data_IF_558315673635
#
_entry.id   IF_558315673635
#
_cell.length_a   1.000
_cell.length_b   1.000
_cell.length_c   1.000
_cell.angle_alpha   90.00
_cell.angle_beta   90.00
_cell.angle_gamma   90.00
#
_symmetry.space_group_name_H-M   'P 1'
#
loop_
_entity.id
_entity.type
_entity.pdbx_description
1 polymer ?
#
# COMPACT_ATOMS: atom_id res chain seq x y z
N UNK A 1 4.11 -19.83 -30.65
CA UNK A 1 3.02 -19.77 -29.73
C UNK A 1 2.93 -18.34 -29.28
N UNK A 2 2.94 -17.64 -30.59
CA UNK A 2 2.18 -16.56 -31.12
C UNK A 2 0.14 -16.57 -31.39
N UNK A 3 0.12 -18.14 -32.03
CA UNK A 3 -1.16 -18.32 -32.16
C UNK A 3 -2.59 -18.18 -30.86
N UNK A 4 -1.73 -19.10 -29.60
CA UNK A 4 -3.12 -18.88 -28.98
C UNK A 4 -3.12 -17.83 -28.11
N UNK A 5 -2.22 -17.08 -28.18
CA UNK A 5 -2.72 -15.51 -27.20
C UNK A 5 -3.60 -14.47 -28.13
N UNK A 6 -3.77 -14.96 -29.64
CA UNK A 6 -4.81 -14.37 -30.05
C UNK A 6 -5.94 -14.63 -29.95
N UNK A 7 -6.29 -16.38 -30.49
CA UNK A 7 -7.30 -16.77 -29.61
C UNK A 7 -8.24 -16.53 -28.83
N UNK A 8 -7.70 -16.51 -27.59
CA UNK A 8 -7.80 -16.48 -26.24
C UNK A 8 -8.19 -14.81 -26.23
N UNK A 9 -7.89 -13.85 -26.48
CA UNK A 9 -7.99 -12.26 -26.76
C UNK A 9 -9.17 -12.21 -27.16
N UNK A 10 -9.47 -12.78 -28.85
CA UNK A 10 -10.38 -12.50 -29.43
C UNK A 10 -12.37 -12.67 -28.72
N UNK A 11 -11.72 -14.57 -28.00
CA UNK A 11 -13.13 -14.32 -26.92
C UNK A 11 -13.11 -13.64 -25.75
N UNK A 12 -12.15 -12.50 -25.39
CA UNK A 12 -12.45 -12.25 -24.28
C UNK A 12 -13.30 -10.92 -25.08
N UNK A 13 -12.42 -10.20 -26.34
CA UNK A 13 -13.34 -9.16 -26.65
C UNK A 13 -14.58 -9.40 -26.93
N UNK A 14 -15.13 -10.95 -27.43
CA UNK A 14 -16.30 -11.43 -27.76
C UNK A 14 -17.22 -11.35 -26.70
N UNK A 15 -16.90 -11.63 -25.69
CA UNK A 15 -17.35 -11.93 -24.21
C UNK A 15 -17.69 -10.62 -23.75
N UNK A 16 -16.56 -9.61 -24.22
CA UNK A 16 -16.98 -8.11 -23.20
C UNK A 16 -16.51 -6.99 -24.85
N UNK A 17 -17.72 -6.91 -25.63
CA UNK A 17 -17.87 -5.45 -26.53
C UNK A 17 -17.72 -4.29 -26.12
N UNK A 18 -18.01 -3.65 -24.76
CA UNK A 18 -17.61 -2.76 -23.80
C UNK A 18 -16.70 -2.75 -23.34
N UNK A 19 -15.37 -3.58 -23.65
CA UNK A 19 -14.20 -3.34 -22.75
C UNK A 19 -13.68 -2.06 -23.61
N UNK A 20 -13.00 -1.45 -22.91
CA UNK A 20 -12.25 0.13 -23.43
C UNK A 20 -10.97 -0.11 -23.64
N UNK A 21 -10.42 -1.00 -22.63
CA UNK A 21 -8.77 -1.75 -22.23
C UNK A 21 -8.85 -3.31 -21.95
N UNK A 22 -7.96 -3.74 -22.36
CA UNK A 22 -7.65 -5.25 -22.04
C UNK A 22 -5.61 -5.49 -21.58
N UNK A 23 -5.51 -5.52 -20.51
CA UNK A 23 -4.72 -5.39 -20.04
C UNK A 23 -4.27 -7.25 -19.87
N UNK A 24 -2.43 -7.80 -20.21
CA UNK A 24 -2.76 -9.06 -19.86
C UNK A 24 -1.95 -9.10 -18.52
N UNK A 25 -2.05 -10.09 -17.56
CA UNK A 25 -0.76 -9.72 -16.36
C UNK A 25 -0.92 -11.44 -15.94
N UNK A 26 -0.02 -12.00 -14.89
CA UNK A 26 0.74 -13.25 -14.87
C UNK A 26 0.55 -13.30 -13.34
N UNK A 27 -0.40 -13.50 -12.68
CA UNK A 27 0.30 -13.91 -11.04
C UNK A 27 0.75 -14.99 -11.12
N UNK A 28 2.25 -14.98 -11.39
CA UNK A 28 2.78 -16.24 -11.27
C UNK A 28 3.25 -17.01 -12.29
N UNK A 29 2.49 -18.41 -12.50
CA UNK A 29 2.15 -19.10 -13.70
C UNK A 29 0.72 -19.11 -14.08
N UNK A 30 -0.19 -18.48 -13.72
CA UNK A 30 -1.42 -18.13 -14.06
C UNK A 30 -1.91 -16.87 -14.68
N UNK A 31 -1.67 -17.03 -16.06
CA UNK A 31 -2.20 -15.87 -16.74
C UNK A 31 -3.45 -15.20 -16.45
N UNK A 32 -3.54 -13.99 -16.79
CA UNK A 32 -4.90 -13.81 -16.36
C UNK A 32 -5.13 -11.82 -17.17
N UNK A 33 -6.40 -11.88 -17.28
CA UNK A 33 -6.52 -10.56 -18.54
C UNK A 33 -7.53 -9.46 -17.56
N UNK A 34 -7.14 -8.69 -17.50
CA UNK A 34 -7.79 -7.49 -16.74
C UNK A 34 -8.70 -6.37 -17.65
N UNK A 35 -9.77 -6.67 -17.81
CA UNK A 35 -10.79 -6.22 -18.86
C UNK A 35 -11.24 -5.21 -18.43
N UNK A 36 -10.98 -4.06 -18.82
CA UNK A 36 -11.53 -2.43 -18.30
C UNK A 36 -12.56 -2.26 -19.30
N UNK A 37 -14.03 -1.37 -18.36
CA UNK A 37 -14.76 -0.88 -19.00
C UNK A 37 -14.93 0.72 -18.45
N UNK A 38 -15.72 1.46 -18.64
CA UNK A 38 -15.80 2.89 -18.07
C UNK A 38 -16.53 2.86 -16.62
N UNK A 39 -16.83 2.01 -16.16
CA UNK A 39 -17.65 1.81 -14.95
C UNK A 39 -16.81 0.91 -13.84
N UNK A 40 -16.62 -0.83 -14.42
CA UNK A 40 -15.86 -1.60 -14.00
C UNK A 40 -14.88 -2.11 -14.15
N UNK A 41 -13.83 -3.09 -13.77
CA UNK A 41 -12.99 -3.75 -13.85
C UNK A 41 -13.03 -5.55 -14.00
N UNK A 42 -13.08 -6.02 -14.49
CA UNK A 42 -13.41 -7.33 -15.14
C UNK A 42 -11.46 -8.43 -14.71
N UNK A 43 -11.58 -9.30 -14.19
CA UNK A 43 -10.29 -10.28 -13.74
C UNK A 43 -10.98 -11.63 -14.37
N UNK A 44 -10.28 -12.11 -15.31
CA UNK A 44 -10.87 -13.44 -16.34
C UNK A 44 -9.31 -14.28 -16.02
N UNK A 45 -9.74 -15.91 -15.94
CA UNK A 45 -8.61 -16.35 -15.97
C UNK A 45 -8.43 -16.43 -17.39
N UNK A 46 -6.97 -17.10 -17.90
CA UNK A 46 -6.64 -16.69 -19.12
C UNK A 46 -5.92 -18.22 -19.55
N UNK A 47 -5.82 -19.03 -18.49
CA UNK A 47 -5.97 -20.49 -18.47
C UNK A 47 -6.64 -21.86 -19.05
N UNK A 48 -7.53 -20.81 -18.96
CA UNK A 48 -8.98 -21.88 -19.46
C UNK A 48 -9.56 -21.20 -20.48
N UNK A 49 -10.08 -22.62 -21.45
CA UNK A 49 -10.73 -22.21 -22.96
C UNK A 49 -11.92 -21.74 -22.83
N UNK A 50 -12.46 -21.03 -21.76
CA UNK A 50 -13.57 -20.42 -21.46
C UNK A 50 -13.06 -18.93 -20.41
N UNK A 51 -13.80 -17.55 -21.11
CA UNK A 51 -13.86 -16.57 -20.23
C UNK A 51 -14.60 -16.75 -18.56
N UNK A 52 -13.89 -17.60 -17.85
CA UNK A 52 -13.95 -17.61 -16.87
C UNK A 52 -13.56 -16.25 -15.16
N UNK A 53 -14.48 -15.67 -14.54
CA UNK A 53 -13.73 -14.77 -13.34
C UNK A 53 -12.14 -15.65 -12.78
N UNK A 54 -11.61 -14.99 -12.47
CA UNK A 54 -10.16 -15.34 -11.24
C UNK A 54 -10.86 -15.51 -10.34
N UNK A 55 -10.61 -16.75 -10.03
CA UNK A 55 -10.22 -17.28 -8.48
C UNK A 55 -9.17 -17.94 -8.08
N UNK A 56 -8.50 -17.17 -7.74
CA UNK A 56 -7.33 -17.67 -6.88
C UNK A 56 -7.46 -18.88 -5.73
N UNK A 57 -7.30 -19.77 -5.36
CA UNK A 57 -7.23 -20.92 -4.43
C UNK A 57 -5.85 -20.87 -3.15
N UNK A 58 -6.26 -21.12 -2.18
CA UNK A 58 -5.15 -20.79 -1.55
C UNK A 58 -4.03 -21.75 -1.35
N UNK A 59 -4.46 -22.74 -1.89
CA UNK A 59 -2.79 -23.01 -2.27
C UNK A 59 -1.60 -22.55 -3.28
N UNK A 60 -2.87 -22.07 -4.16
CA UNK A 60 -1.90 -20.99 -5.61
C UNK A 60 -1.51 -20.04 -4.75
N UNK A 61 -1.96 -19.27 -4.12
CA UNK A 61 -1.83 -18.45 -3.00
C UNK A 61 -0.53 -18.25 -2.17
N UNK A 62 -0.70 -19.57 -1.24
CA UNK A 62 0.78 -19.84 -0.57
C UNK A 62 1.77 -20.45 -1.28
N UNK A 63 1.88 -21.02 -2.25
CA UNK A 63 2.70 -21.37 -3.18
C UNK A 63 3.42 -19.92 -3.99
N UNK A 64 1.94 -19.00 -4.34
CA UNK A 64 2.64 -17.97 -4.71
C UNK A 64 3.81 -17.09 -3.84
N UNK A 65 3.59 -17.25 -2.71
CA UNK A 65 4.54 -16.43 -1.67
C UNK A 65 5.61 -17.36 -1.16
N UNK A 66 5.68 -18.34 -0.90
CA UNK A 66 6.78 -19.38 -0.65
C UNK A 66 7.74 -18.95 -2.00
N UNK A 67 7.60 -18.77 -3.45
CA UNK A 67 8.20 -18.61 -3.93
C UNK A 67 9.49 -17.53 -4.27
N UNK A 68 8.74 -16.56 -3.81
CA UNK A 68 8.99 -14.95 -3.38
C UNK A 68 10.26 -15.74 -2.55
N UNK A 69 10.19 -16.20 -1.46
CA UNK A 69 11.31 -16.75 -0.59
C UNK A 69 12.10 -17.94 -1.36
N UNK A 70 11.74 -18.76 -2.05
CA UNK A 70 12.71 -20.00 -2.55
C UNK A 70 13.67 -18.97 -3.83
N UNK A 71 12.77 -18.16 -4.35
CA UNK A 71 13.86 -17.37 -5.46
C UNK A 71 15.17 -16.72 -5.09
N UNK A 72 15.09 -16.27 -4.12
CA UNK A 72 15.79 -15.33 -3.35
C UNK A 72 17.03 -15.72 -2.08
N UNK A 73 16.96 -17.00 -2.47
CA UNK A 73 17.90 -18.09 -1.66
C UNK A 73 19.45 -18.01 -2.03
N UNK A 74 19.73 -17.93 -1.28
CA UNK A 74 21.15 -18.76 -1.12
C UNK A 74 20.95 -19.74 -0.02
N UNK A 75 21.58 -21.08 -0.72
CA UNK A 75 21.83 -22.28 -0.53
C UNK A 75 21.64 -23.10 1.46
N UNK A 76 21.55 -21.58 2.04
CA UNK A 76 21.87 -22.07 3.31
C UNK A 76 20.49 -21.49 4.64
N UNK A 77 19.92 -20.75 3.86
CA UNK A 77 18.62 -19.91 5.13
C UNK A 77 17.27 -20.91 4.76
N UNK A 78 17.11 -21.01 6.17
CA UNK A 78 16.10 -21.70 6.68
C UNK A 78 14.67 -20.93 6.24
N UNK A 79 13.57 -21.43 5.65
CA UNK A 79 12.16 -21.43 4.65
C UNK A 79 11.62 -20.55 6.49
N UNK A 80 11.11 -19.61 6.03
CA UNK A 80 10.29 -18.84 7.07
C UNK A 80 8.76 -19.36 7.44
N UNK A 81 8.52 -19.47 8.61
CA UNK A 81 7.30 -19.77 9.04
C UNK A 81 5.96 -18.95 7.79
N UNK A 82 5.23 -19.80 7.23
CA UNK A 82 4.14 -18.83 6.88
C UNK A 82 2.87 -19.48 7.44
N UNK A 83 2.01 -18.75 7.87
CA UNK A 83 0.78 -18.26 7.97
C UNK A 83 -0.02 -17.77 7.08
N UNK A 84 -1.26 -18.46 6.76
CA UNK A 84 -2.23 -17.91 5.84
C UNK A 84 -3.63 -17.71 6.85
N UNK A 85 -4.05 -17.09 6.66
CA UNK A 85 -5.69 -16.68 7.28
C UNK A 85 -6.47 -15.80 6.22
N UNK A 86 -8.15 -16.11 6.34
CA UNK A 86 -8.98 -15.32 5.27
C UNK A 86 -9.60 -14.23 6.36
N UNK A 87 -9.33 -12.58 5.86
CA UNK A 87 -9.92 -11.70 6.58
C UNK A 87 -11.04 -11.23 5.68
N UNK A 88 -12.03 -11.45 6.31
CA UNK A 88 -13.63 -10.98 6.05
C UNK A 88 -13.37 -9.49 6.41
N UNK A 89 -13.27 -8.99 7.66
CA UNK A 89 -13.65 -7.85 8.30
C UNK A 89 -12.34 -6.74 7.99
N UNK A 90 -12.70 -5.82 8.10
CA UNK A 90 -11.46 -4.76 7.71
C UNK A 90 -10.87 -4.86 9.14
N UNK A 91 -9.34 -4.84 9.50
CA UNK A 91 -8.42 -4.53 10.20
C UNK A 91 -8.52 -3.16 10.23
N UNK A 92 -7.62 -2.16 11.33
CA UNK A 92 -7.72 -0.53 10.81
C UNK A 92 -6.66 -0.41 10.26
N UNK A 93 -5.63 -1.50 10.20
CA UNK A 93 -4.10 -1.28 9.19
C UNK A 93 -4.36 -2.00 8.00
N UNK A 94 -5.37 -2.83 7.27
CA UNK A 94 -5.31 -2.97 6.11
C UNK A 94 -6.11 -2.16 5.56
N UNK A 95 -7.44 -1.12 6.51
CA UNK A 95 -8.55 -0.10 5.69
C UNK A 95 -7.28 0.91 5.61
N UNK A 96 -6.64 1.58 6.46
CA UNK A 96 -5.62 2.87 6.57
C UNK A 96 -4.75 2.40 5.55
N UNK A 97 -4.06 1.77 5.28
CA UNK A 97 -2.91 1.38 4.07
C UNK A 97 -3.27 1.62 2.83
N UNK A 98 -4.64 1.02 2.66
CA UNK A 98 -5.50 1.00 1.40
C UNK A 98 -5.53 2.12 0.77
N UNK A 99 -6.56 3.05 1.84
CA UNK A 99 -6.64 4.43 1.78
C UNK A 99 -5.65 4.97 1.02
N UNK A 100 -4.26 4.52 1.40
CA UNK A 100 -2.86 5.34 1.62
C UNK A 100 -2.56 5.10 -0.01
N UNK A 101 -2.76 4.03 -0.12
CA UNK A 101 -2.29 4.12 -1.90
C UNK A 101 -3.04 3.52 -2.81
N UNK A 102 -4.12 4.44 -2.59
CA UNK A 102 -5.21 4.98 -3.91
C UNK A 102 -5.94 3.90 -4.50
N UNK A 103 -5.94 2.81 -3.59
CA UNK A 103 -6.97 1.67 -4.04
C UNK A 103 -8.20 1.21 -2.59
N UNK A 104 -9.70 1.18 -3.45
CA UNK A 104 -10.99 0.50 -2.37
C UNK A 104 -10.22 -0.68 -1.89
N UNK A 105 -9.68 -0.49 -0.36
CA UNK A 105 -9.71 -2.01 0.35
C UNK A 105 -11.17 -2.89 -0.08
N UNK A 106 -10.39 -4.22 -0.61
CA UNK A 106 -11.51 -5.28 -0.94
C UNK A 106 -11.42 -6.30 -0.20
N UNK A 107 -12.47 -6.78 0.34
CA UNK A 107 -12.94 -7.97 0.85
C UNK A 107 -13.76 -9.30 0.25
N UNK A 108 -13.26 -10.25 0.44
CA UNK A 108 -12.45 -10.96 1.20
C UNK A 108 -11.08 -10.88 0.82
N UNK A 109 -10.21 -10.70 1.49
CA UNK A 109 -8.10 -10.90 1.51
C UNK A 109 -7.73 -12.10 1.91
N UNK A 110 -6.76 -12.56 1.39
CA UNK A 110 -6.03 -13.46 2.12
C UNK A 110 -4.70 -13.13 2.82
N UNK A 111 -4.66 -13.02 4.04
CA UNK A 111 -3.85 -12.45 5.12
C UNK A 111 -3.03 -13.18 4.71
N UNK A 112 -1.47 -13.44 4.68
CA UNK A 112 0.05 -14.13 4.79
C UNK A 112 0.96 -13.72 5.31
N UNK A 113 0.69 -14.72 7.13
CA UNK A 113 2.02 -13.42 7.58
C UNK A 113 3.71 -14.47 7.74
N UNK A 114 4.48 -13.58 7.40
CA UNK A 114 5.84 -14.44 7.36
C UNK A 114 6.47 -14.17 8.57
N UNK A 115 7.28 -15.41 8.97
CA UNK A 115 7.59 -15.28 10.34
C UNK A 115 9.40 -15.02 9.50
N UNK A 116 9.88 -13.92 8.62
CA UNK A 116 10.72 -13.00 8.47
C UNK A 116 11.17 -11.98 9.42
N UNK A 117 12.72 -11.75 9.12
CA UNK A 117 13.11 -10.32 10.45
C UNK A 117 12.30 -9.19 10.33
N UNK A 118 11.63 -8.97 8.31
CA UNK A 118 11.12 -7.54 8.36
C UNK A 118 9.70 -8.03 8.82
N UNK A 119 9.31 -9.48 9.46
CA UNK A 119 7.74 -9.95 9.71
C UNK A 119 6.50 -9.36 8.76
N UNK A 120 7.17 -9.30 7.48
CA UNK A 120 6.30 -9.28 6.21
C UNK A 120 4.58 -9.89 5.90
N UNK A 121 3.96 -8.95 5.61
CA UNK A 121 2.70 -9.54 5.96
C UNK A 121 2.16 -9.02 3.78
N UNK A 122 1.10 -9.88 3.30
CA UNK A 122 1.33 -9.83 2.08
C UNK A 122 -0.57 -10.30 2.23
N UNK A 123 -0.92 -9.05 1.97
CA UNK A 123 -2.76 -9.53 1.46
C UNK A 123 -3.33 -9.43 -0.18
N UNK A 124 -3.64 -10.56 0.00
CA UNK A 124 -3.61 -10.95 -1.63
C UNK A 124 -5.70 -11.19 -1.95
N UNK A 125 -6.52 -10.61 -3.01
CA UNK A 125 -7.18 -10.81 -3.17
C UNK A 125 -7.77 -11.74 -4.31
N UNK A 126 -8.46 -12.89 -3.83
CA UNK A 126 -8.10 -13.92 -4.59
C UNK A 126 -8.76 -13.23 -6.15
N UNK A 127 -9.52 -12.55 -6.09
CA UNK A 127 -10.45 -12.60 -7.75
C UNK A 127 -10.06 -11.69 -8.57
N UNK A 128 -9.20 -10.50 -8.30
CA UNK A 128 -8.29 -9.33 -8.47
C UNK A 128 -6.92 -9.37 -8.77
N UNK A 129 -6.37 -11.05 -7.95
CA UNK A 129 -4.72 -11.05 -8.01
C UNK A 129 -4.21 -9.72 -7.11
N UNK A 130 -4.44 -8.93 -6.79
CA UNK A 130 -4.11 -7.88 -6.68
C UNK A 130 -3.13 -8.05 -5.02
N UNK A 131 -2.08 -7.44 -5.04
CA UNK A 131 -1.00 -7.84 -4.09
C UNK A 131 -0.77 -6.70 -3.46
N UNK A 132 -0.61 -6.72 -1.81
CA UNK A 132 -0.23 -5.45 -0.81
C UNK A 132 0.60 -6.17 0.59
N UNK A 133 2.21 -6.44 0.02
CA UNK A 133 3.09 -5.99 0.69
C UNK A 133 3.32 -4.81 1.80
N UNK A 134 3.60 -5.48 2.65
CA UNK A 134 3.40 -4.39 4.01
C UNK A 134 4.78 -5.40 5.08
N UNK A 135 6.01 -4.95 5.49
CA UNK A 135 7.00 -4.74 5.51
C UNK A 135 7.49 -3.74 6.93
N UNK A 136 8.47 -4.16 7.81
CA UNK A 136 8.85 -3.36 8.89
C UNK A 136 8.70 -1.66 8.32
N UNK A 137 9.59 -1.47 7.21
CA UNK A 137 9.39 -0.32 6.53
C UNK A 137 8.47 0.69 6.27
N UNK A 138 7.36 -0.23 5.72
CA UNK A 138 5.96 0.28 5.58
C UNK A 138 5.42 0.38 6.92
N UNK A 139 5.41 -0.22 7.86
CA UNK A 139 4.70 -0.07 9.16
C UNK A 139 5.38 1.45 9.72
N UNK A 140 6.76 1.14 9.41
CA UNK A 140 7.36 2.92 10.27
C UNK A 140 7.06 3.97 9.63
N UNK A 141 6.88 4.00 8.01
CA UNK A 141 6.38 5.36 7.35
C UNK A 141 4.63 5.16 7.36
N UNK A 142 4.17 4.29 7.71
CA UNK A 142 2.81 4.69 8.14
C UNK A 142 2.86 5.05 9.63
N UNK A 143 3.23 4.87 10.53
CA UNK A 143 3.12 5.16 12.06
C UNK A 143 3.62 6.54 11.68
N UNK A 144 4.85 6.68 11.39
CA UNK A 144 5.09 8.34 11.30
C UNK A 144 4.22 9.11 10.52
N UNK A 145 3.64 8.67 9.26
CA UNK A 145 2.43 9.84 8.97
C UNK A 145 1.42 9.94 9.81
N UNK A 146 0.97 8.92 10.72
CA UNK A 146 -0.23 8.67 11.42
C UNK A 146 -0.40 9.75 12.68
N UNK A 147 1.10 9.51 13.09
CA UNK A 147 1.58 9.78 14.65
C UNK A 147 1.52 11.40 14.20
N UNK A 148 2.14 12.03 12.87
CA UNK A 148 2.78 13.18 13.28
C UNK A 148 1.85 13.86 12.11
N UNK A 149 1.10 13.36 11.38
CA UNK A 149 0.25 14.74 9.99
C UNK A 149 -1.16 14.17 11.02
N UNK A 150 -1.69 12.96 11.25
CA UNK A 150 -3.43 12.78 11.33
C UNK A 150 -3.36 13.17 13.08
N UNK A 151 -1.89 13.23 13.86
CA UNK A 151 -1.94 12.75 15.84
C UNK A 151 -3.38 11.47 16.46
N UNK A 152 -2.76 10.43 15.53
CA UNK A 152 -3.84 9.40 15.78
C UNK A 152 -2.89 8.72 16.72
N UNK A 153 -2.03 9.04 18.35
CA UNK A 153 -1.49 8.13 18.49
C UNK A 153 -2.33 7.54 19.42
N UNK A 154 -2.13 6.02 19.61
CA UNK A 154 -2.66 5.19 20.52
C UNK A 154 -2.79 5.73 22.30
N UNK A 155 -4.28 5.97 22.68
CA UNK A 155 -4.29 7.04 24.10
C UNK A 155 -4.49 8.07 23.94
N UNK A 156 -4.32 8.62 22.31
CA UNK A 156 -4.90 10.19 22.51
C UNK A 156 -6.22 9.93 21.65
N UNK A 157 -6.40 9.15 20.99
CA UNK A 157 -7.74 9.04 20.00
C UNK A 157 -9.08 8.41 20.87
N UNK A 158 -8.44 8.35 22.33
CA UNK A 158 -9.69 7.63 22.91
C UNK A 158 -10.25 8.96 23.84
N UNK A 159 -9.57 9.60 24.11
CA UNK A 159 -10.07 11.02 24.78
C UNK A 159 -10.07 12.40 23.73
N UNK A 160 -10.80 12.53 23.45
CA UNK A 160 -11.32 14.19 22.24
C UNK A 160 -10.53 14.98 22.89
N UNK A 161 -10.74 15.18 24.50
CA UNK A 161 -10.29 16.89 24.79
C UNK A 161 -8.96 16.70 25.26
N UNK A 162 -8.39 15.56 25.58
CA UNK A 162 -6.98 14.94 25.58
C UNK A 162 -5.95 15.46 24.31
N UNK A 163 -6.49 14.91 23.22
CA UNK A 163 -5.97 15.50 21.82
C UNK A 163 -6.41 16.74 21.38
N UNK A 164 -7.09 17.68 21.99
CA UNK A 164 -7.31 19.01 21.66
C UNK A 164 -6.24 19.80 22.09
N UNK A 165 -6.56 19.34 23.62
CA UNK A 165 -5.40 20.33 24.57
C UNK A 165 -3.80 19.74 24.50
N UNK A 166 -3.02 18.88 23.62
CA UNK A 166 -1.74 18.45 23.44
C UNK A 166 -2.07 19.10 21.86
N UNK A 167 -3.06 19.57 20.71
CA UNK A 167 -3.02 20.31 19.78
C UNK A 167 -2.81 21.67 19.89
N UNK A 168 -3.62 22.32 20.72
CA UNK A 168 -2.94 23.55 21.11
C UNK A 168 -1.68 24.18 21.99
N UNK A 169 -1.15 23.53 22.40
CA UNK A 169 0.26 23.57 23.17
C UNK A 169 1.30 23.06 21.89
N UNK A 170 1.14 22.43 21.11
CA UNK A 170 1.85 22.22 19.88
C UNK A 170 1.83 23.39 18.80
N UNK A 171 0.79 24.10 18.72
CA UNK A 171 0.17 24.91 17.69
C UNK A 171 1.04 26.53 18.66
N UNK A 172 0.36 26.49 19.99
CA UNK A 172 1.26 27.45 20.66
C UNK A 172 2.65 27.69 20.69
N UNK A 173 3.65 26.38 21.04
CA UNK A 173 4.58 26.16 20.78
C UNK A 173 6.02 26.30 20.04
N UNK A 174 5.02 25.86 18.94
CA UNK A 174 5.18 26.55 17.10
C UNK A 174 5.07 27.55 16.53
N UNK A 175 4.10 28.65 17.64
CA UNK A 175 4.22 29.84 17.19
C UNK A 175 5.12 30.59 17.99
N UNK A 176 5.54 30.25 19.08
CA UNK A 176 6.67 30.89 19.82
C UNK A 176 7.47 30.70 18.93
N UNK A 177 8.24 29.75 18.93
CA UNK A 177 9.28 29.26 18.19
C UNK A 177 9.44 30.24 16.89
N UNK A 178 8.20 29.96 15.68
CA UNK A 178 8.27 31.37 14.49
C UNK A 178 8.63 32.42 15.15
N UNK A 179 7.87 33.05 15.72
CA UNK A 179 7.95 34.25 16.29
C UNK A 179 9.53 34.83 16.80
N UNK A 180 10.10 34.02 17.67
CA UNK A 180 11.69 34.04 18.10
C UNK A 180 12.52 33.78 16.72
N UNK A 181 12.17 32.74 15.71
CA UNK A 181 13.11 32.90 14.84
C UNK A 181 12.82 34.44 13.67
N UNK A 182 11.98 34.66 13.97
CA UNK A 182 11.54 35.93 12.89
C UNK A 182 12.40 37.49 13.27
N UNK A 183 12.23 37.39 14.85
CA UNK A 183 12.75 38.09 15.78
C UNK A 183 14.40 38.29 15.85
N UNK A 184 14.64 37.12 15.52
CA UNK A 184 16.54 36.98 15.79
C UNK A 184 16.64 37.28 14.18
N UNK A 185 15.76 36.81 12.94
CA UNK A 185 16.48 36.66 11.87
C UNK A 185 16.27 38.61 11.71
N UNK A 186 15.16 39.79 12.21
CA UNK A 186 15.98 40.67 12.04
C UNK A 186 16.43 41.67 12.38
N UNK A 187 16.67 41.29 14.05
CA UNK A 187 17.86 41.88 14.65
C UNK A 187 19.39 41.59 13.98
N UNK A 188 19.18 40.20 13.36
CA UNK A 188 20.65 40.03 12.60
C UNK A 188 20.85 40.83 11.63
N UNK A 189 19.44 40.92 10.54
CA UNK A 189 19.64 41.61 9.59
C UNK A 189 20.33 43.08 9.87
N UNK A 190 19.27 43.50 11.08
CA UNK A 190 19.57 45.39 11.30
C UNK A 190 21.02 45.43 11.86
N UNK A 191 21.87 44.36 12.87
CA UNK A 191 23.06 44.49 13.33
C UNK A 191 24.04 44.75 11.70
N UNK A 192 23.52 43.60 10.66
CA UNK A 192 24.44 43.66 9.30
C UNK A 192 24.15 45.04 8.66
N UNK A 193 23.06 45.24 8.51
CA UNK A 193 23.15 46.82 7.99
C UNK A 193 23.49 47.93 8.60
N UNK A 194 23.69 47.91 9.95
CA UNK A 194 24.70 49.31 10.93
C UNK A 194 25.55 48.60 11.01
N UNK A 195 26.37 47.77 10.51
CA UNK A 195 27.93 47.53 10.52
C UNK A 195 28.49 48.24 9.13
N UNK A 196 27.60 47.65 8.03
CA UNK A 196 27.98 48.51 6.38
C UNK A 196 27.85 49.82 6.29
N UNK A 197 27.32 50.52 7.19
CA UNK A 197 27.32 51.96 7.20
C UNK A 197 28.28 52.31 7.65
N UNK A 198 29.12 51.86 8.75
CA UNK A 198 29.59 52.78 9.47
C UNK A 198 31.06 52.66 8.58
N UNK A 199 31.41 51.48 7.55
CA UNK A 199 32.72 51.89 7.07
C UNK A 199 32.13 52.73 5.76
N UNK A 200 31.54 53.24 5.52
CA UNK A 200 31.73 54.53 4.68
C UNK A 200 31.88 55.96 5.44
#
# INVERSE_FOLDING_TARGET
SRGLGDVYKRQVIAAYPQALQIEWRNFREQPYYIVKDRKNEYYIDAADSLPRPLQLSEEEILKGVESIYTSQRDSSQHIPGIRISRLEHFETYYRDMSNMYRGRPQLPVWKITVDDPDRSVYYIHPETGIIRHVDTSSRWKYWSYTALHRMRLPGLNSNATLRKTVLWVLLLGGTAVCITGVALSVNYIRRKCCKRQKRY
#
